data_IF_757492243877
#
_entry.id   IF_757492243877
#
_cell.length_a   1.000
_cell.length_b   1.000
_cell.length_c   1.000
_cell.angle_alpha   90.00
_cell.angle_beta   90.00
_cell.angle_gamma   90.00
#
_symmetry.space_group_name_H-M   'P 1'
#
loop_
_entity.id
_entity.type
_entity.pdbx_description
1 polymer ?
#
# COMPACT_ATOMS: atom_id res chain seq x y z
N UNK A 1 38.70 24.71 0.59
CA UNK A 1 39.07 23.39 1.52
C UNK A 1 37.89 22.66 2.34
N UNK A 2 36.92 21.65 1.80
CA UNK A 2 37.86 20.94 0.95
C UNK A 2 36.91 19.90 -0.01
N UNK A 3 36.76 19.56 -1.17
CA UNK A 3 35.71 18.87 -1.90
C UNK A 3 36.29 17.56 -2.21
N UNK A 4 35.49 16.54 -1.72
CA UNK A 4 35.50 15.27 -1.81
C UNK A 4 34.77 15.11 -3.50
N UNK A 5 35.30 14.72 -4.18
CA UNK A 5 35.25 14.06 -5.52
C UNK A 5 34.69 12.60 -5.42
N UNK A 6 33.81 11.87 -5.49
CA UNK A 6 33.75 10.55 -5.65
C UNK A 6 33.39 10.31 -6.91
N UNK A 7 34.81 9.96 -8.33
CA UNK A 7 34.67 9.54 -9.38
C UNK A 7 33.81 8.00 -9.69
N UNK A 8 33.38 8.44 -10.76
CA UNK A 8 32.88 7.15 -11.40
C UNK A 8 34.29 6.42 -12.27
N UNK A 9 34.72 5.42 -12.08
CA UNK A 9 35.36 4.33 -13.13
C UNK A 9 34.23 2.81 -12.57
N UNK A 10 33.82 2.60 -13.87
CA UNK A 10 33.96 1.37 -14.56
C UNK A 10 35.07 0.32 -14.33
N UNK A 11 34.97 -0.84 -14.02
CA UNK A 11 35.98 -2.24 -14.24
C UNK A 11 35.16 -3.58 -14.43
N UNK A 12 35.24 -3.71 -15.59
CA UNK A 12 34.50 -5.48 -16.25
C UNK A 12 35.80 -6.77 -15.18
N UNK A 13 34.67 -7.94 -14.50
CA UNK A 13 35.38 -8.54 -14.14
C UNK A 13 34.55 -9.74 -14.78
N UNK A 14 35.02 -10.57 -15.93
CA UNK A 14 34.34 -11.83 -16.51
C UNK A 14 34.38 -12.76 -15.23
N UNK A 15 33.23 -13.77 -15.65
CA UNK A 15 33.18 -14.87 -15.03
C UNK A 15 34.03 -15.71 -15.78
N UNK A 16 34.79 -16.58 -14.58
CA UNK A 16 35.39 -17.71 -15.14
C UNK A 16 35.04 -18.78 -14.03
N UNK A 17 34.13 -19.77 -15.28
CA UNK A 17 33.83 -21.37 -14.52
C UNK A 17 34.72 -22.53 -14.99
N UNK A 18 35.84 -22.27 -13.78
CA UNK A 18 36.53 -23.82 -13.76
C UNK A 18 35.66 -25.00 -13.32
N UNK A 19 35.79 -26.17 -13.51
CA UNK A 19 35.10 -27.13 -12.96
C UNK A 19 36.32 -27.79 -12.28
N UNK A 20 36.21 -28.97 -11.06
CA UNK A 20 37.23 -29.73 -11.04
C UNK A 20 36.57 -31.05 -10.79
N UNK A 21 37.39 -32.04 -11.87
CA UNK A 21 37.39 -33.21 -12.07
C UNK A 21 37.56 -34.25 -11.00
N UNK A 22 36.94 -35.44 -11.06
CA UNK A 22 37.00 -36.65 -9.67
C UNK A 22 38.62 -37.04 -9.84
N UNK A 23 39.48 -37.05 -9.11
CA UNK A 23 40.26 -38.54 -9.22
C UNK A 23 40.30 -38.81 -7.85
N UNK A 24 40.21 -40.72 -8.48
CA UNK A 24 40.39 -41.78 -7.54
C UNK A 24 41.64 -42.25 -6.99
N UNK A 25 41.33 -43.16 -6.24
CA UNK A 25 42.07 -44.51 -5.87
C UNK A 25 43.38 -44.47 -5.21
N UNK A 26 43.31 -45.11 -3.62
CA UNK A 26 44.16 -46.27 -3.69
C UNK A 26 45.58 -46.00 -3.13
N UNK A 27 45.93 -46.03 -1.19
CA UNK A 27 46.77 -47.64 -1.30
C UNK A 27 46.79 -47.75 -0.28
N UNK A 28 46.66 -48.79 0.29
CA UNK A 28 46.26 -49.87 0.71
C UNK A 28 48.01 -50.25 2.09
N UNK A 29 47.28 -50.12 3.57
CA UNK A 29 48.11 -50.86 4.39
C UNK A 29 47.50 -51.08 5.71
N UNK A 30 46.14 -52.53 6.10
CA UNK A 30 47.14 -53.48 6.36
C UNK A 30 47.61 -53.31 8.59
N UNK A 31 47.58 -54.32 9.22
CA UNK A 31 46.82 -54.76 9.90
C UNK A 31 46.91 -55.28 11.32
N UNK A 32 45.78 -55.36 12.29
CA UNK A 32 46.03 -56.36 13.44
C UNK A 32 45.24 -55.76 14.59
N UNK A 33 44.15 -56.25 14.54
CA UNK A 33 43.40 -57.69 15.59
C UNK A 33 43.61 -57.38 17.10
N UNK A 34 42.31 -57.17 17.61
CA UNK A 34 42.05 -58.15 19.05
C UNK A 34 40.96 -57.61 19.45
N UNK A 35 39.65 -58.05 19.01
CA UNK A 35 38.62 -59.04 19.53
C UNK A 35 38.47 -58.97 21.21
N UNK A 36 37.15 -58.89 21.68
CA UNK A 36 36.59 -59.07 22.95
C UNK A 36 36.18 -58.26 23.64
N UNK A 37 34.61 -58.33 24.45
CA UNK A 37 33.62 -59.01 24.25
C UNK A 37 32.16 -57.97 25.14
N UNK A 38 31.29 -58.52 24.95
CA UNK A 38 29.98 -57.89 25.56
C UNK A 38 29.94 -58.52 27.00
N UNK A 39 29.40 -57.32 27.98
CA UNK A 39 27.71 -57.96 28.73
C UNK A 39 26.82 -57.30 28.49
N UNK A 40 25.97 -58.36 28.42
CA UNK A 40 23.91 -58.19 28.32
C UNK A 40 23.74 -57.89 30.07
N UNK A 41 23.34 -56.69 30.69
CA UNK A 41 22.11 -57.27 31.40
C UNK A 41 21.15 -55.81 31.66
N UNK A 42 20.61 -55.13 30.84
CA UNK A 42 19.58 -54.78 31.81
C UNK A 42 19.20 -54.41 32.98
N UNK A 43 18.72 -53.25 33.40
CA UNK A 43 17.88 -53.13 34.46
C UNK A 43 17.45 -51.14 34.17
N UNK A 44 16.31 -50.83 34.50
CA UNK A 44 15.58 -49.94 34.56
C UNK A 44 16.36 -48.72 34.83
N UNK A 45 16.99 -47.43 34.77
CA UNK A 45 15.82 -46.21 35.58
C UNK A 45 15.98 -45.03 34.61
N UNK A 46 15.02 -44.23 35.05
CA UNK A 46 14.99 -42.49 34.85
C UNK A 46 16.24 -41.89 33.75
N UNK A 47 15.15 -41.33 32.52
CA UNK A 47 15.60 -40.12 31.66
C UNK A 47 15.94 -38.99 33.24
N UNK A 48 17.33 -38.48 33.15
CA UNK A 48 17.77 -37.23 33.71
C UNK A 48 18.12 -36.66 32.22
N UNK A 49 17.15 -35.86 31.59
CA UNK A 49 17.96 -34.68 31.07
C UNK A 49 19.35 -33.52 32.11
N UNK A 50 19.78 -34.21 31.06
CA UNK A 50 21.42 -33.19 31.10
C UNK A 50 21.53 -32.30 30.81
N UNK A 51 21.13 -30.95 30.94
CA UNK A 51 20.68 -29.70 29.96
C UNK A 51 22.54 -29.62 29.72
N UNK A 52 22.55 -29.35 28.45
CA UNK A 52 23.73 -29.73 28.14
C UNK A 52 23.54 -27.31 27.69
N UNK A 53 24.44 -26.98 27.19
CA UNK A 53 24.39 -25.49 27.30
C UNK A 53 24.18 -25.35 25.81
N UNK A 54 23.39 -24.44 25.35
CA UNK A 54 22.98 -23.70 23.99
C UNK A 54 24.18 -23.43 23.20
N UNK A 55 24.48 -24.54 22.70
CA UNK A 55 25.26 -24.46 21.52
C UNK A 55 24.31 -24.47 20.29
N UNK A 56 25.17 -23.01 19.20
CA UNK A 56 24.60 -22.84 18.24
C UNK A 56 23.75 -23.96 17.01
N UNK A 57 22.18 -24.29 17.44
CA UNK A 57 22.04 -25.41 17.08
C UNK A 57 21.58 -24.42 15.37
N UNK A 58 21.88 -25.12 14.50
CA UNK A 58 21.48 -24.92 12.98
C UNK A 58 19.81 -25.19 13.24
N UNK A 59 19.04 -24.71 13.13
CA UNK A 59 17.67 -25.46 12.71
C UNK A 59 17.42 -25.23 11.68
N UNK A 60 17.39 -26.43 10.78
CA UNK A 60 16.68 -27.36 9.64
C UNK A 60 15.48 -26.50 9.09
N UNK A 61 15.47 -26.53 7.69
CA UNK A 61 14.17 -26.05 7.13
C UNK A 61 13.25 -27.40 6.86
N UNK A 62 12.41 -27.57 7.12
CA UNK A 62 11.82 -28.66 7.42
C UNK A 62 10.97 -29.08 5.98
N UNK A 63 11.57 -30.23 5.13
CA UNK A 63 11.00 -31.11 4.10
C UNK A 63 10.00 -31.19 4.03
N UNK A 64 9.02 -31.78 3.31
CA UNK A 64 7.59 -32.14 3.47
C UNK A 64 7.90 -34.15 3.73
N UNK A 65 8.69 -34.88 3.48
CA UNK A 65 9.16 -35.94 4.30
C UNK A 65 9.63 -36.03 5.49
N UNK A 66 10.23 -35.20 6.25
CA UNK A 66 10.27 -34.85 7.14
C UNK A 66 9.10 -34.25 8.30
N UNK A 67 8.01 -33.98 7.41
CA UNK A 67 6.33 -33.15 8.41
C UNK A 67 5.94 -33.71 8.23
N UNK A 68 5.15 -33.58 9.73
CA UNK A 68 4.01 -34.76 10.64
C UNK A 68 3.02 -33.48 10.72
N UNK A 69 1.55 -33.97 9.36
CA UNK A 69 0.84 -33.14 9.53
C UNK A 69 0.15 -32.67 10.83
N UNK A 70 0.11 -33.96 11.65
CA UNK A 70 -0.54 -34.47 13.01
C UNK A 70 0.43 -33.26 14.09
N UNK A 71 1.79 -32.93 13.88
CA UNK A 71 2.83 -32.72 14.84
C UNK A 71 2.37 -31.17 15.03
N UNK A 72 2.37 -30.73 16.28
CA UNK A 72 2.58 -29.15 17.01
C UNK A 72 4.22 -28.75 16.74
N UNK A 73 4.69 -27.87 15.94
CA UNK A 73 6.10 -27.24 15.93
C UNK A 73 6.19 -26.58 16.89
N UNK A 74 6.59 -26.58 18.02
CA UNK A 74 6.56 -25.54 18.94
C UNK A 74 7.97 -24.15 19.14
N UNK A 75 6.88 -23.15 18.67
CA UNK A 75 7.42 -22.02 18.24
C UNK A 75 8.29 -21.38 19.52
N UNK A 76 8.45 -21.71 20.70
CA UNK A 76 9.30 -21.44 21.72
C UNK A 76 10.44 -22.50 21.93
N UNK A 77 10.67 -23.37 21.68
CA UNK A 77 11.73 -24.42 21.51
C UNK A 77 11.75 -24.94 20.20
N UNK A 78 12.03 -24.15 19.24
CA UNK A 78 11.97 -24.71 17.50
C UNK A 78 13.01 -26.03 17.57
N UNK A 79 12.47 -26.57 16.94
CA UNK A 79 13.19 -27.80 16.32
C UNK A 79 14.07 -27.72 14.62
N UNK A 80 12.79 -26.73 13.85
CA UNK A 80 13.01 -26.51 12.68
C UNK A 80 12.75 -24.54 12.46
N UNK A 81 12.74 -24.24 11.81
CA UNK A 81 12.44 -22.93 11.09
C UNK A 81 11.00 -22.71 10.91
N UNK A 82 10.82 -21.57 11.29
CA UNK A 82 9.09 -20.89 11.42
C UNK A 82 9.03 -19.61 10.94
N UNK A 83 8.32 -19.57 9.79
CA UNK A 83 8.10 -18.64 9.02
C UNK A 83 6.39 -18.04 8.91
N UNK A 84 5.97 -16.76 8.75
CA UNK A 84 4.90 -16.48 8.38
C UNK A 84 4.75 -16.24 6.37
N UNK A 85 4.07 -16.49 5.87
CA UNK A 85 3.77 -16.69 4.79
C UNK A 85 2.54 -15.53 4.37
N UNK A 86 3.30 -14.53 3.38
CA UNK A 86 1.99 -14.01 3.36
C UNK A 86 2.04 -13.90 1.33
N UNK A 87 0.76 -13.76 1.19
CA UNK A 87 0.32 -13.77 0.38
C UNK A 87 -0.61 -12.94 -0.60
N UNK A 88 -0.30 -12.32 -1.42
CA UNK A 88 -1.20 -11.47 -2.30
C UNK A 88 -1.63 -11.73 -3.89
N UNK A 89 -2.65 -11.38 -4.43
CA UNK A 89 -2.88 -11.58 -6.16
C UNK A 89 -3.27 -10.76 -5.88
N UNK A 90 -2.91 -10.34 -7.36
CA UNK A 90 -3.44 -8.94 -8.52
C UNK A 90 -3.58 -8.87 -9.36
N UNK A 91 -4.57 -8.67 -10.01
CA UNK A 91 -4.98 -8.62 -11.60
C UNK A 91 -4.32 -6.97 -12.22
N UNK A 92 -3.65 -7.73 -13.38
CA UNK A 92 -3.44 -6.02 -14.44
C UNK A 92 -4.13 -6.30 -15.15
N UNK A 93 -4.66 -4.79 -15.27
CA UNK A 93 -5.91 -4.50 -16.35
C UNK A 93 -4.35 -3.92 -17.66
N UNK A 94 -4.30 -3.00 -17.30
CA UNK A 94 -3.78 -1.82 -18.63
C UNK A 94 -2.40 -1.27 -18.03
N UNK A 95 -2.49 -0.47 -16.79
CA UNK A 95 -0.96 -0.32 -16.38
C UNK A 95 -0.68 -0.17 -14.82
N UNK A 96 -1.72 -0.30 -14.28
CA UNK A 96 -1.56 -0.88 -12.69
C UNK A 96 -2.02 -2.04 -12.45
N UNK A 97 -1.24 -3.05 -11.65
CA UNK A 97 -2.29 -3.94 -11.14
C UNK A 97 -3.21 -4.31 -9.79
N UNK A 98 -4.18 -4.14 -9.95
CA UNK A 98 -5.30 -3.85 -8.48
C UNK A 98 -5.00 -5.29 -7.60
N UNK A 99 -4.80 -5.20 -6.54
CA UNK A 99 -5.07 -6.16 -5.46
C UNK A 99 -5.97 -6.70 -5.68
N UNK A 100 -6.46 -8.57 -5.87
CA UNK A 100 -7.83 -8.98 -5.55
C UNK A 100 -7.97 -9.70 -4.36
N UNK A 101 -7.09 -10.02 -3.82
CA UNK A 101 -6.87 -10.94 -2.43
C UNK A 101 -5.80 -10.76 -2.07
N UNK A 102 -5.76 -11.57 -0.65
CA UNK A 102 -4.47 -11.29 -0.26
C UNK A 102 -4.49 -11.91 1.09
N UNK A 103 -3.66 -13.00 1.97
CA UNK A 103 -4.13 -13.75 3.00
C UNK A 103 -2.48 -13.67 3.79
N UNK A 104 -2.52 -14.33 4.82
CA UNK A 104 -1.33 -14.96 5.94
C UNK A 104 -1.47 -16.13 6.73
N UNK A 105 -0.79 -16.97 6.23
CA UNK A 105 -0.74 -17.71 7.15
C UNK A 105 0.15 -17.57 8.13
N UNK A 106 0.00 -17.81 8.69
CA UNK A 106 0.98 -17.86 10.65
C UNK A 106 1.82 -19.22 10.83
N UNK A 107 3.20 -18.56 11.32
CA UNK A 107 4.01 -20.18 12.10
C UNK A 107 4.01 -21.28 11.02
N UNK A 108 4.41 -21.38 9.43
CA UNK A 108 4.24 -22.03 8.57
C UNK A 108 5.52 -22.80 8.62
N UNK A 109 5.88 -23.93 8.89
CA UNK A 109 7.66 -24.68 9.02
C UNK A 109 7.74 -25.60 8.36
N UNK A 110 6.90 -25.75 7.11
CA UNK A 110 7.21 -26.20 6.02
C UNK A 110 8.25 -25.56 4.61
N UNK A 111 9.53 -26.01 4.07
CA UNK A 111 10.05 -25.73 3.05
C UNK A 111 9.40 -24.76 1.96
N UNK A 112 9.60 -23.43 1.55
CA UNK A 112 8.09 -22.61 0.85
C UNK A 112 8.46 -23.51 -0.46
N UNK A 113 9.17 -24.18 -0.68
CA UNK A 113 8.86 -25.36 -2.01
C UNK A 113 7.66 -26.27 -2.06
N UNK A 114 7.51 -26.36 -0.85
CA UNK A 114 6.89 -27.62 -0.43
C UNK A 114 5.27 -27.37 0.27
N UNK A 115 5.30 -26.30 1.28
CA UNK A 115 4.39 -25.63 1.48
C UNK A 115 3.51 -25.08 0.06
N UNK A 116 4.32 -24.51 -1.01
CA UNK A 116 3.57 -24.50 -2.51
C UNK A 116 2.88 -25.14 -3.25
N UNK A 117 3.50 -26.62 -3.02
CA UNK A 117 3.20 -27.54 -3.63
C UNK A 117 1.89 -27.94 -3.07
N UNK A 118 2.15 -28.55 -1.44
CA UNK A 118 1.05 -29.60 -0.94
C UNK A 118 -0.32 -28.31 -0.40
N UNK A 119 0.18 -27.73 -0.10
CA UNK A 119 -1.33 -26.31 0.11
C UNK A 119 -1.40 -24.99 -0.32
N UNK A 120 -0.64 -24.06 -0.67
CA UNK A 120 -1.13 -22.82 -1.45
C UNK A 120 -1.57 -23.13 -3.23
N UNK A 121 -0.58 -23.90 -3.58
CA UNK A 121 -0.83 -23.70 -5.33
C UNK A 121 -2.14 -24.74 -5.16
N UNK A 122 -2.96 -25.82 -4.53
CA UNK A 122 -4.28 -25.46 -4.88
C UNK A 122 -5.45 -24.94 -4.34
N UNK A 123 -4.97 -24.12 -3.32
CA UNK A 123 -5.80 -23.12 -2.68
C UNK A 123 -5.67 -21.72 -3.65
N UNK A 124 -4.30 -21.55 -4.50
CA UNK A 124 -4.71 -20.91 -5.28
C UNK A 124 -5.60 -21.33 -6.80
N UNK A 125 -5.56 -22.25 -7.09
CA UNK A 125 -6.62 -22.69 -8.25
C UNK A 125 -7.51 -22.83 -8.04
N UNK A 126 -7.94 -22.48 -6.61
CA UNK A 126 -9.28 -22.80 -6.60
C UNK A 126 -9.84 -21.31 -6.14
N UNK A 127 -8.93 -20.72 -6.05
CA UNK A 127 -9.19 -18.77 -6.10
C UNK A 127 -9.44 -18.21 -7.54
N UNK A 128 -8.20 -18.64 -8.14
CA UNK A 128 -8.65 -18.48 -9.79
C UNK A 128 -9.58 -19.04 -10.55
N UNK A 129 -10.61 -20.10 -9.96
CA UNK A 129 -11.43 -20.31 -10.34
C UNK A 129 -13.46 -19.42 -9.93
N UNK A 130 -12.77 -18.97 -8.81
CA UNK A 130 -13.75 -17.34 -7.75
C UNK A 130 -14.41 -16.45 -9.27
N UNK A 131 -15.30 -16.81 -9.84
CA UNK A 131 -15.66 -15.64 -10.39
C UNK A 131 -16.22 -14.38 -9.90
N UNK A 132 -16.33 -14.18 -8.29
CA UNK A 132 -16.33 -13.49 -7.85
C UNK A 132 -15.18 -12.38 -7.25
N UNK A 133 -14.20 -12.75 -7.29
CA UNK A 133 -12.80 -12.84 -7.52
C UNK A 133 -12.13 -12.34 -8.49
N UNK A 134 -12.06 -12.61 -9.22
CA UNK A 134 -11.44 -13.12 -10.90
C UNK A 134 -12.55 -13.14 -12.01
N UNK A 135 -13.17 -12.34 -12.39
CA UNK A 135 -14.32 -12.70 -13.18
C UNK A 135 -13.64 -12.39 -14.78
N UNK A 136 -14.13 -13.87 -14.98
CA UNK A 136 -13.47 -14.04 -16.58
C UNK A 136 -12.94 -15.41 -16.92
N UNK A 137 -12.40 -16.22 -18.28
CA UNK A 137 -12.94 -17.50 -18.54
C UNK A 137 -11.39 -17.56 -18.59
N UNK A 138 -10.22 -17.14 -18.39
CA UNK A 138 -8.61 -17.75 -18.86
C UNK A 138 -7.75 -16.57 -17.86
N UNK A 139 -6.89 -16.53 -16.82
CA UNK A 139 -5.88 -15.45 -16.39
C UNK A 139 -4.49 -16.64 -16.90
N UNK A 140 -3.61 -15.46 -17.21
CA UNK A 140 -2.13 -16.20 -17.04
C UNK A 140 -1.42 -15.12 -15.87
N UNK A 141 -0.83 -16.31 -15.39
CA UNK A 141 0.38 -15.46 -14.60
C UNK A 141 1.52 -14.66 -15.33
N UNK A 142 1.61 -13.64 -14.84
CA UNK A 142 2.36 -12.91 -15.72
C UNK A 142 3.83 -12.09 -15.29
N UNK A 143 3.81 -11.68 -13.70
CA UNK A 143 4.43 -11.47 -13.05
C UNK A 143 4.74 -12.40 -11.34
N UNK A 144 5.79 -13.19 -10.85
CA UNK A 144 5.49 -13.50 -9.63
C UNK A 144 6.70 -12.47 -8.77
N UNK A 145 6.34 -11.68 -7.40
CA UNK A 145 7.36 -11.22 -6.73
C UNK A 145 7.51 -11.86 -5.49
N UNK A 146 8.45 -12.02 -5.10
CA UNK A 146 8.63 -12.68 -4.02
C UNK A 146 10.05 -12.08 -2.89
N UNK A 147 8.95 -11.73 -1.79
CA UNK A 147 9.94 -11.11 -1.25
C UNK A 147 10.18 -11.78 0.75
N UNK A 148 11.17 -11.84 0.76
CA UNK A 148 11.34 -12.30 2.31
C UNK A 148 12.48 -11.53 3.20
N UNK A 149 11.41 -11.38 4.49
CA UNK A 149 12.26 -10.07 5.13
C UNK A 149 12.60 -11.06 6.70
N UNK A 150 13.31 -10.14 7.74
CA UNK A 150 13.72 -10.79 8.42
C UNK A 150 13.74 -9.17 9.49
N UNK A 151 12.59 -9.66 11.01
CA UNK A 151 12.42 -8.72 11.54
C UNK A 151 13.59 -8.50 12.03
N UNK A 152 14.28 -6.97 12.33
CA UNK A 152 15.04 -5.97 12.78
C UNK A 152 16.43 -6.13 11.97
N UNK A 153 16.39 -6.63 10.95
CA UNK A 153 17.70 -6.74 10.02
C UNK A 153 17.12 -6.22 8.12
N UNK A 154 18.01 -5.30 7.69
CA UNK A 154 17.89 -4.52 6.62
C UNK A 154 18.34 -5.81 5.62
N UNK A 155 19.24 -6.19 5.94
CA UNK A 155 20.67 -6.42 5.24
C UNK A 155 20.46 -7.98 4.72
N UNK A 156 19.35 -8.35 5.48
CA UNK A 156 19.68 -9.94 5.58
C UNK A 156 17.76 -10.69 4.00
N UNK A 157 17.38 -9.61 4.07
CA UNK A 157 16.51 -9.91 3.19
C UNK A 157 16.47 -10.11 1.73
N UNK A 158 15.18 -10.82 0.98
CA UNK A 158 15.50 -11.20 -0.62
C UNK A 158 14.46 -10.52 -0.71
N UNK A 159 14.56 -9.72 -1.81
CA UNK A 159 13.62 -9.46 -3.05
C UNK A 159 13.95 -10.27 -4.60
N UNK A 160 12.90 -10.67 -5.06
CA UNK A 160 13.55 -11.09 -7.18
C UNK A 160 11.78 -10.96 -7.55
N UNK A 161 12.21 -11.05 -8.66
CA UNK A 161 11.01 -10.69 -9.78
C UNK A 161 11.01 -12.33 -10.24
N UNK A 162 9.81 -12.89 -11.00
CA UNK A 162 9.98 -14.00 -12.07
C UNK A 162 8.83 -13.71 -12.78
N UNK A 163 9.13 -14.33 -14.13
CA UNK A 163 7.90 -14.41 -14.88
C UNK A 163 7.43 -15.23 -14.72
N UNK A 164 5.73 -15.00 -14.76
CA UNK A 164 4.99 -15.95 -13.97
C UNK A 164 5.16 -17.06 -13.03
N UNK A 165 4.51 -17.70 -13.06
CA UNK A 165 4.96 -18.90 -11.91
C UNK A 165 6.47 -19.84 -11.86
N UNK A 166 7.27 -19.65 -13.09
CA UNK A 166 9.46 -20.25 -12.84
C UNK A 166 9.57 -19.66 -11.72
N UNK A 167 9.43 -20.02 -10.99
CA UNK A 167 10.46 -19.67 -9.38
C UNK A 167 11.88 -20.12 -9.35
N UNK A 168 12.53 -20.27 -8.82
CA UNK A 168 13.70 -20.47 -8.71
C UNK A 168 13.04 -20.92 -6.86
N UNK A 169 12.56 -21.88 -6.83
CA UNK A 169 12.20 -22.97 -5.47
C UNK A 169 13.68 -22.79 -4.53
N UNK A 170 14.77 -24.03 -5.40
CA UNK A 170 15.68 -23.57 -4.79
C UNK A 170 16.65 -22.98 -4.25
N UNK A 171 16.75 -21.67 -4.70
CA UNK A 171 17.02 -20.31 -4.22
C UNK A 171 16.33 -19.72 -2.75
N UNK A 172 15.40 -19.74 -2.96
CA UNK A 172 14.32 -19.52 -2.20
C UNK A 172 14.86 -20.16 -0.69
N UNK A 173 14.64 -21.60 -0.84
CA UNK A 173 14.93 -22.71 0.02
C UNK A 173 15.78 -22.47 1.14
N UNK A 174 16.98 -22.55 0.13
CA UNK A 174 18.06 -22.05 0.70
C UNK A 174 18.32 -21.04 1.41
N UNK A 175 17.94 -20.01 0.79
CA UNK A 175 17.94 -18.77 1.45
C UNK A 175 17.15 -18.29 2.12
N UNK A 176 16.53 -18.88 3.19
CA UNK A 176 15.15 -19.21 4.19
C UNK A 176 15.96 -20.16 5.01
N UNK A 177 16.88 -21.27 4.50
CA UNK A 177 17.56 -22.19 5.41
C UNK A 177 19.19 -20.98 6.21
N UNK A 178 19.39 -20.61 5.52
CA UNK A 178 20.39 -19.66 5.85
C UNK A 178 20.19 -18.52 6.48
N UNK A 179 18.86 -18.70 6.94
CA UNK A 179 18.10 -17.49 7.94
C UNK A 179 18.21 -18.28 9.42
N UNK A 180 18.54 -19.32 9.49
CA UNK A 180 17.90 -20.25 10.71
C UNK A 180 18.58 -19.94 11.69
N UNK A 181 19.60 -19.09 11.95
CA UNK A 181 20.58 -18.63 12.85
C UNK A 181 20.05 -17.20 13.58
N UNK A 182 19.52 -16.39 12.49
CA UNK A 182 18.61 -15.24 13.20
C UNK A 182 17.31 -15.84 13.30
N UNK A 183 16.96 -16.50 13.01
CA UNK A 183 15.81 -17.09 13.66
C UNK A 183 15.42 -17.87 15.00
N UNK A 184 17.09 -18.86 15.43
CA UNK A 184 17.58 -19.43 16.43
C UNK A 184 17.48 -17.81 17.94
N UNK A 185 17.80 -16.76 16.77
CA UNK A 185 17.85 -15.33 17.86
C UNK A 185 16.73 -14.65 18.28
N UNK A 186 15.65 -15.31 17.95
CA UNK A 186 14.34 -14.98 18.41
C UNK A 186 14.09 -13.76 17.28
N UNK A 187 14.28 -14.06 15.57
CA UNK A 187 13.85 -12.67 14.87
C UNK A 187 12.88 -13.71 13.84
N UNK A 188 11.93 -12.43 13.62
CA UNK A 188 10.33 -13.72 12.73
C UNK A 188 10.90 -13.24 11.28
N UNK A 189 10.67 -14.47 10.46
CA UNK A 189 10.95 -14.59 9.34
C UNK A 189 9.66 -14.27 8.40
N UNK A 190 9.47 -13.48 7.29
CA UNK A 190 8.17 -13.55 6.20
C UNK A 190 8.77 -13.61 5.17
N UNK A 191 8.13 -14.74 4.77
CA UNK A 191 7.86 -15.02 3.30
C UNK A 191 6.95 -14.62 2.40
N UNK A 192 7.27 -13.26 1.96
CA UNK A 192 6.25 -12.70 0.59
C UNK A 192 6.00 -13.08 -0.67
N UNK A 193 4.75 -13.95 -0.91
CA UNK A 193 4.55 -14.12 -2.25
C UNK A 193 3.59 -12.76 -3.12
N UNK A 194 3.60 -12.19 -4.24
CA UNK A 194 2.94 -11.45 -4.66
C UNK A 194 2.84 -11.85 -6.48
N UNK A 195 1.64 -12.92 -6.96
CA UNK A 195 1.38 -12.99 -7.87
C UNK A 195 0.50 -12.03 -8.83
N UNK A 196 1.12 -11.84 -9.87
CA UNK A 196 0.13 -10.89 -10.77
C UNK A 196 -0.16 -11.79 -12.03
N UNK A 197 -1.30 -11.31 -12.13
CA UNK A 197 -2.62 -12.18 -13.20
C UNK A 197 -2.76 -11.32 -14.31
N UNK A 198 -2.84 -11.44 -15.74
CA UNK A 198 -3.79 -10.66 -16.79
C UNK A 198 -4.49 -11.86 -17.15
N UNK A 199 -5.69 -11.19 -17.56
CA UNK A 199 -6.56 -11.80 -18.45
C UNK A 199 -5.90 -12.47 -19.74
N UNK A 200 -6.01 -13.87 -20.01
CA UNK A 200 -5.78 -14.56 -21.37
C UNK A 200 -6.88 -14.02 -22.27
N UNK A 201 -6.27 -12.96 -23.50
CA UNK A 201 -7.66 -12.41 -24.24
C UNK A 201 -7.50 -13.96 -24.95
N UNK A 202 -8.26 -14.63 -25.12
CA UNK A 202 -9.08 -15.99 -25.70
C UNK A 202 -9.02 -15.92 -27.08
N UNK A 203 -7.94 -16.28 -27.69
CA UNK A 203 -8.36 -16.57 -29.11
C UNK A 203 -9.69 -16.93 -29.87
N UNK A 204 -10.25 -15.87 -29.50
CA UNK A 204 -11.71 -15.94 -30.58
C UNK A 204 -11.43 -16.03 -31.93
N UNK A 205 -11.30 -17.67 -32.46
CA UNK A 205 -10.98 -17.83 -33.71
C UNK A 205 -12.51 -17.01 -34.55
N UNK A 206 -11.63 -16.11 -35.25
CA UNK A 206 -12.37 -15.13 -35.96
C UNK A 206 -13.86 -16.01 -37.12
N UNK A 207 -14.39 -16.12 -36.81
CA UNK A 207 -16.12 -16.19 -37.59
C UNK A 207 -16.34 -15.10 -37.99
N UNK A 208 -15.68 -14.63 -39.37
CA UNK A 208 -15.99 -13.16 -40.30
C UNK A 208 -17.28 -13.52 -40.24
N UNK A 209 -18.02 -12.84 -38.95
CA UNK A 209 -19.74 -11.91 -39.74
C UNK A 209 -19.36 -10.42 -39.39
N UNK A 210 -19.25 -9.59 -40.41
CA UNK A 210 -19.09 -8.49 -40.44
C UNK A 210 -20.19 -7.58 -39.59
N UNK A 211 -19.40 -6.99 -37.79
CA UNK A 211 -20.15 -6.12 -37.05
C UNK A 211 -18.61 -5.21 -37.82
N UNK A 212 -19.53 -3.90 -37.69
CA UNK A 212 -18.64 -2.60 -37.82
C UNK A 212 -18.06 -2.32 -36.47
N UNK A 213 -16.34 -3.12 -36.34
CA UNK A 213 -15.73 -2.71 -35.03
C UNK A 213 -15.94 -1.04 -35.31
N UNK A 214 -16.83 -0.69 -33.86
CA UNK A 214 -16.68 1.20 -33.53
C UNK A 214 -15.25 1.17 -33.31
N UNK A 215 -14.72 2.03 -33.93
CA UNK A 215 -13.36 2.08 -33.10
C UNK A 215 -13.39 2.70 -31.30
N UNK A 216 -12.54 1.65 -30.78
CA UNK A 216 -12.25 1.78 -29.62
C UNK A 216 -12.31 3.10 -28.98
N UNK A 217 -12.55 3.68 -27.81
CA UNK A 217 -12.94 4.27 -27.16
C UNK A 217 -11.55 5.59 -27.19
N UNK A 218 -10.74 4.39 -26.93
CA UNK A 218 -9.67 5.26 -26.98
C UNK A 218 -8.41 4.97 -28.33
N UNK A 219 -8.98 4.47 -29.10
CA UNK A 219 -8.41 4.59 -30.62
C UNK A 219 -8.60 6.28 -30.96
N UNK A 220 -10.31 6.50 -30.76
CA UNK A 220 -10.94 7.47 -31.36
C UNK A 220 -10.72 8.64 -30.42
N UNK A 221 -9.65 8.53 -28.96
CA UNK A 221 -9.38 9.14 -28.33
C UNK A 221 -8.13 9.72 -28.95
N UNK A 222 -7.31 9.18 -29.03
CA UNK A 222 -5.61 8.92 -29.59
C UNK A 222 -5.40 9.96 -31.40
N UNK A 223 -6.58 9.43 -32.21
CA UNK A 223 -6.88 10.01 -33.13
C UNK A 223 -7.46 11.41 -33.07
N UNK A 224 -8.39 12.02 -32.35
CA UNK A 224 -8.40 12.69 -32.00
C UNK A 224 -7.39 14.31 -31.12
N UNK A 225 -6.48 13.10 -30.23
CA UNK A 225 -6.06 13.62 -30.15
C UNK A 225 -4.39 14.51 -30.74
N UNK A 226 -4.63 13.70 -31.88
CA UNK A 226 -3.53 13.71 -33.06
C UNK A 226 -3.70 14.72 -34.13
N UNK A 227 -5.44 14.75 -34.54
CA UNK A 227 -5.64 16.32 -35.05
C UNK A 227 -6.14 16.96 -34.67
N UNK A 228 -6.65 17.40 -33.33
CA UNK A 228 -5.94 18.40 -32.33
C UNK A 228 -4.48 18.89 -31.75
N UNK A 229 -3.54 18.34 -32.49
CA UNK A 229 -2.23 18.15 -31.65
C UNK A 229 -1.47 20.17 -32.29
N UNK A 230 -2.19 20.40 -33.07
CA UNK A 230 -1.77 21.55 -33.77
C UNK A 230 -2.55 22.58 -32.63
N UNK A 231 -3.64 22.61 -32.04
CA UNK A 231 -3.93 23.61 -31.59
C UNK A 231 -3.72 23.46 -30.05
N UNK A 232 -3.53 22.51 -29.73
CA UNK A 232 -2.71 21.78 -28.13
C UNK A 232 -1.50 22.47 -27.83
N UNK A 233 -0.31 22.49 -28.85
CA UNK A 233 0.89 23.31 -29.30
C UNK A 233 0.75 25.10 -28.77
N UNK A 234 -0.94 25.28 -29.33
CA UNK A 234 -0.86 26.84 -29.60
C UNK A 234 -1.08 27.17 -27.94
N UNK A 235 -2.18 26.25 -27.54
CA UNK A 235 -2.07 26.28 -26.04
C UNK A 235 -1.15 26.62 -24.81
N UNK A 236 -0.76 25.44 -24.94
CA UNK A 236 0.80 25.22 -23.83
C UNK A 236 1.74 26.47 -24.54
N UNK A 237 2.43 26.61 -25.88
CA UNK A 237 3.04 27.56 -25.96
C UNK A 237 2.24 29.01 -25.48
N UNK A 238 1.10 29.45 -25.54
CA UNK A 238 0.64 30.90 -25.25
C UNK A 238 0.70 30.63 -23.51
N UNK A 239 0.44 30.02 -22.92
CA UNK A 239 -0.02 29.73 -21.46
C UNK A 239 1.65 29.07 -20.98
N UNK A 240 2.89 29.13 -21.83
CA UNK A 240 3.72 28.58 -21.00
C UNK A 240 4.40 30.04 -20.11
N UNK A 241 4.71 29.81 -19.01
CA UNK A 241 5.32 30.94 -17.81
C UNK A 241 6.52 31.71 -18.58
N UNK A 242 6.69 32.77 -18.63
CA UNK A 242 7.80 33.83 -19.32
C UNK A 242 8.88 34.10 -18.32
N UNK A 243 8.57 34.09 -16.83
CA UNK A 243 9.33 34.54 -15.68
C UNK A 243 10.38 33.71 -15.46
N UNK A 244 11.58 34.13 -15.98
CA UNK A 244 12.83 33.36 -15.15
C UNK A 244 12.85 33.08 -14.03
N UNK A 245 11.93 33.45 -12.71
CA UNK A 245 12.03 33.12 -11.33
C UNK A 245 10.88 33.16 -10.97
N UNK A 246 9.87 32.53 -12.31
CA UNK A 246 8.82 32.14 -11.17
C UNK A 246 8.17 30.41 -10.57
N UNK A 247 7.73 31.01 -9.55
CA UNK A 247 7.82 29.53 -8.68
C UNK A 247 6.68 28.66 -9.03
N UNK A 248 5.79 29.24 -10.08
CA UNK A 248 4.44 28.46 -10.09
C UNK A 248 4.37 27.08 -11.57
N UNK A 249 5.67 27.57 -11.78
CA UNK A 249 5.88 26.32 -12.35
C UNK A 249 5.73 26.46 -14.36
N UNK A 250 5.85 25.42 -15.10
CA UNK A 250 6.22 25.69 -16.48
C UNK A 250 4.84 26.75 -17.36
N UNK A 251 3.74 26.21 -16.82
CA UNK A 251 2.16 27.11 -17.14
C UNK A 251 1.83 27.78 -16.28
N UNK A 252 1.63 29.51 -16.61
CA UNK A 252 1.32 29.84 -15.24
C UNK A 252 0.06 30.96 -16.66
N UNK A 253 -0.87 31.39 -15.55
CA UNK A 253 -1.65 32.79 -15.74
C UNK A 253 -1.13 33.96 -15.47
N UNK A 254 -0.92 34.54 -15.54
CA UNK A 254 -0.83 36.57 -15.41
C UNK A 254 -1.98 37.11 -15.20
N UNK A 255 -2.29 37.17 -13.43
CA UNK A 255 -3.36 38.58 -13.76
C UNK A 255 -3.00 40.28 -13.59
N UNK A 256 -4.09 40.59 -13.94
CA UNK A 256 -4.09 42.51 -14.38
C UNK A 256 -3.09 43.15 -13.25
N UNK A 257 -2.75 42.14 -12.09
CA UNK A 257 -1.95 43.05 -11.40
C UNK A 257 -0.51 42.27 -11.33
N UNK A 258 -0.53 41.86 -12.28
CA UNK A 258 0.91 41.03 -12.56
C UNK A 258 1.58 39.71 -11.78
N UNK A 259 0.04 39.20 -11.09
CA UNK A 259 0.42 37.93 -9.85
C UNK A 259 0.71 37.00 -11.64
N UNK A 260 1.51 35.85 -10.88
CA UNK A 260 1.34 34.33 -11.58
C UNK A 260 0.44 33.17 -10.60
N UNK A 261 -0.51 33.14 -11.32
CA UNK A 261 -1.14 31.34 -10.88
C UNK A 261 -0.89 30.31 -11.75
N UNK A 262 -1.01 29.31 -11.00
CA UNK A 262 -0.19 28.29 -11.83
C UNK A 262 -1.17 27.47 -12.54
N UNK A 263 -1.02 27.16 -13.66
CA UNK A 263 -2.04 26.47 -14.72
C UNK A 263 -2.04 24.87 -14.12
N UNK A 264 -2.58 24.29 -14.01
CA UNK A 264 -2.96 22.52 -13.91
C UNK A 264 -3.06 22.07 -15.15
N UNK A 265 -2.89 20.71 -15.23
CA UNK A 265 -3.88 20.23 -17.12
C UNK A 265 -4.94 20.24 -17.12
N UNK A 266 -5.78 20.10 -15.71
CA UNK A 266 -6.80 20.31 -16.26
C UNK A 266 -7.61 21.66 -16.78
N UNK A 267 -6.87 22.46 -16.10
CA UNK A 267 -7.22 23.93 -17.00
C UNK A 267 -7.14 24.18 -18.11
N UNK A 268 -6.01 23.53 -18.63
CA UNK A 268 -5.08 23.70 -20.13
C UNK A 268 -6.49 23.26 -21.09
N UNK A 269 -7.00 21.76 -20.12
CA UNK A 269 -7.99 20.97 -21.37
C UNK A 269 -9.37 21.75 -21.15
N UNK A 270 -9.80 22.59 -20.12
CA UNK A 270 -10.84 23.57 -19.96
C UNK A 270 -10.33 24.11 -20.91
N UNK A 271 -9.40 25.31 -21.05
CA UNK A 271 -9.25 26.31 -21.76
C UNK A 271 -9.14 25.59 -23.76
N UNK A 272 -8.44 24.60 -23.74
CA UNK A 272 -8.66 24.32 -24.82
C UNK A 272 -10.35 24.08 -25.44
N UNK A 273 -10.95 23.32 -24.61
CA UNK A 273 -12.42 22.96 -25.05
C UNK A 273 -13.24 24.11 -25.42
N UNK A 274 -12.45 25.49 -24.38
CA UNK A 274 -13.42 26.48 -24.50
C UNK A 274 -12.91 27.30 -26.21
N UNK A 275 -11.77 27.58 -26.04
CA UNK A 275 -11.17 27.35 -27.63
C UNK A 275 -11.88 26.74 -29.01
N UNK A 276 -12.05 25.70 -28.86
CA UNK A 276 -12.49 24.55 -29.99
C UNK A 276 -13.87 24.87 -29.85
N UNK A 277 -14.56 24.90 -28.89
CA UNK A 277 -16.69 25.09 -28.96
C UNK A 277 -16.42 27.01 -29.17
N UNK A 278 -15.67 27.64 -29.68
CA UNK A 278 -15.63 29.00 -30.36
C UNK A 278 -15.21 29.02 -31.54
N UNK A 279 -14.43 28.05 -32.12
CA UNK A 279 -14.24 27.86 -33.28
C UNK A 279 -15.18 27.85 -34.29
N UNK A 280 -15.36 28.78 -35.26
CA UNK A 280 -16.22 28.66 -36.36
C UNK A 280 -16.25 27.41 -37.47
N UNK A 281 -17.53 27.03 -37.74
CA UNK A 281 -17.49 25.64 -38.66
C UNK A 281 -16.16 26.26 -40.00
N UNK A 282 -15.05 25.24 -40.17
CA UNK A 282 -14.24 25.67 -41.55
C UNK A 282 -13.38 26.32 -41.32
N UNK A 283 -12.92 26.94 -40.15
CA UNK A 283 -11.91 27.33 -39.58
C UNK A 283 -10.27 26.19 -39.25
N UNK A 284 -9.65 26.81 -40.39
CA UNK A 284 -8.59 25.94 -39.72
C UNK A 284 -8.07 26.28 -38.31
N UNK A 285 -7.10 25.07 -37.91
CA UNK A 285 -6.63 25.49 -36.66
C UNK A 285 -5.32 26.22 -36.33
N UNK A 286 -4.59 26.58 -37.65
CA UNK A 286 -3.69 27.82 -37.10
C UNK A 286 -4.43 29.11 -36.98
N UNK A 287 -5.38 29.14 -37.62
CA UNK A 287 -6.21 30.85 -38.14
C UNK A 287 -6.91 30.99 -36.73
N UNK A 288 -7.82 30.32 -35.94
CA UNK A 288 -8.18 30.06 -34.39
C UNK A 288 -7.07 31.35 -33.66
N UNK A 289 -7.78 32.51 -32.91
CA UNK A 289 -6.88 33.12 -31.95
C UNK A 289 -7.00 32.00 -30.55
N UNK A 290 -5.88 31.89 -30.01
CA UNK A 290 -5.57 31.29 -28.83
C UNK A 290 -5.32 32.41 -27.63
N UNK A 291 -5.98 33.75 -28.14
CA UNK A 291 -5.93 34.60 -27.16
C UNK A 291 -7.27 35.08 -26.64
N UNK A 292 -7.91 34.09 -26.67
CA UNK A 292 -9.19 33.94 -26.28
C UNK A 292 -9.16 34.73 -24.46
N UNK A 293 -9.68 35.38 -23.81
CA UNK A 293 -9.73 35.55 -22.38
C UNK A 293 -10.42 34.46 -21.71
N UNK A 294 -10.05 33.63 -21.00
CA UNK A 294 -10.01 33.04 -20.41
C UNK A 294 -11.63 32.90 -19.35
N UNK A 295 -12.32 31.66 -19.88
CA UNK A 295 -13.63 31.64 -19.24
C UNK A 295 -13.85 32.14 -17.41
N UNK A 296 -14.64 33.28 -17.10
CA UNK A 296 -14.57 33.17 -15.55
C UNK A 296 -14.57 32.18 -14.77
N UNK A 297 -15.43 31.17 -15.06
CA UNK A 297 -15.41 29.54 -14.54
C UNK A 297 -13.88 28.86 -14.35
N UNK A 298 -13.61 29.40 -15.13
CA UNK A 298 -11.75 28.60 -15.36
C UNK A 298 -11.24 29.56 -14.24
N UNK A 299 -10.95 30.60 -14.40
CA UNK A 299 -10.87 31.55 -13.33
C UNK A 299 -10.47 32.15 -12.38
N UNK A 300 -12.25 31.22 -12.09
CA UNK A 300 -12.65 30.62 -10.88
C UNK A 300 -11.86 29.68 -9.83
N UNK A 301 -11.89 28.79 -10.93
CA UNK A 301 -10.79 27.42 -10.02
C UNK A 301 -9.53 27.64 -10.15
N UNK A 302 -8.81 28.57 -10.72
CA UNK A 302 -7.29 28.35 -10.65
C UNK A 302 -7.32 29.36 -9.70
N UNK A 303 -7.73 30.87 -9.00
CA UNK A 303 -7.98 32.18 -7.95
C UNK A 303 -8.09 30.55 -6.67
N UNK A 304 -9.30 29.57 -6.75
CA UNK A 304 -9.48 28.97 -5.57
C UNK A 304 -8.34 27.89 -5.40
N UNK A 305 -7.56 27.37 -6.46
CA UNK A 305 -6.39 26.65 -6.00
C UNK A 305 -5.27 27.36 -6.14
N UNK A 306 -5.31 28.75 -6.30
CA UNK A 306 -3.97 29.57 -5.89
C UNK A 306 -4.07 29.84 -4.64
N UNK A 307 -5.27 30.04 -3.72
CA UNK A 307 -5.78 30.30 -2.33
C UNK A 307 -5.10 29.19 -1.56
N UNK A 308 -5.43 28.02 -2.16
CA UNK A 308 -5.48 26.87 -1.00
C UNK A 308 -3.74 26.58 -0.90
N UNK A 309 -3.13 26.89 -2.17
CA UNK A 309 -1.51 26.72 -1.61
C UNK A 309 -1.24 28.00 -0.91
N UNK A 310 -1.58 29.12 -1.14
CA UNK A 310 -0.82 29.69 -0.09
C UNK A 310 -1.43 29.59 1.37
N UNK A 311 -2.16 28.80 1.95
CA UNK A 311 -2.75 28.01 3.16
C UNK A 311 -1.72 27.00 3.11
N UNK A 312 -1.18 26.02 2.16
CA UNK A 312 -0.31 25.16 2.45
C UNK A 312 1.34 25.35 2.71
N UNK A 313 2.11 26.77 2.02
CA UNK A 313 2.99 27.59 1.80
C UNK A 313 3.41 28.12 2.99
N UNK A 314 2.72 28.66 3.98
CA UNK A 314 1.85 29.41 4.96
C UNK A 314 3.16 28.38 6.66
N UNK A 315 4.01 27.96 6.10
CA UNK A 315 4.46 27.23 7.46
C UNK A 315 6.09 27.28 7.54
N UNK A 316 6.69 29.06 7.73
CA UNK A 316 7.51 29.01 8.28
C UNK A 316 7.69 30.79 8.55
N UNK A 317 6.84 31.43 9.57
CA UNK A 317 7.62 32.47 10.14
C UNK A 317 7.09 32.37 11.62
N UNK A 318 7.86 31.87 11.94
CA UNK A 318 8.63 32.25 13.49
C UNK A 318 8.45 33.46 13.66
N UNK A 319 7.96 34.27 13.99
CA UNK A 319 7.08 35.64 14.82
C UNK A 319 7.08 36.79 14.15
N UNK A 320 5.60 36.36 14.16
CA UNK A 320 4.62 37.65 13.97
C UNK A 320 2.96 36.90 14.79
N UNK A 321 2.94 37.38 15.87
CA UNK A 321 1.87 37.88 16.62
C UNK A 321 1.11 39.21 15.91
N UNK A 322 0.32 39.41 15.65
CA UNK A 322 -0.98 40.18 16.02
C UNK A 322 -2.40 40.04 14.85
N UNK A 323 -3.47 39.69 15.67
CA UNK A 323 -4.78 39.75 14.92
C UNK A 323 -4.86 40.32 14.02
N UNK A 324 -5.82 39.66 13.31
CA UNK A 324 -7.19 40.43 12.42
C UNK A 324 -8.27 39.57 12.02
N UNK A 325 -9.57 39.19 12.64
CA UNK A 325 -10.48 38.53 12.21
C UNK A 325 -10.98 39.21 10.67
N UNK A 326 -11.63 38.31 9.91
CA UNK A 326 -13.13 38.50 9.66
C UNK A 326 -13.59 37.30 8.96
N UNK A 327 -14.42 36.27 9.59
CA UNK A 327 -15.58 36.08 8.71
C UNK A 327 -16.05 35.40 7.36
N UNK A 328 -16.17 34.07 6.85
CA UNK A 328 -17.52 33.83 6.58
C UNK A 328 -17.85 32.93 5.46
N UNK A 329 -17.92 31.86 5.54
CA UNK A 329 -18.72 30.85 4.62
C UNK A 329 -18.60 30.74 3.53
N UNK A 330 -18.96 29.07 2.42
CA UNK A 330 -19.86 28.18 3.26
C UNK A 330 -19.23 27.26 2.21
N UNK A 331 -19.41 26.35 2.65
CA UNK A 331 -20.22 24.58 2.25
C UNK A 331 -19.88 24.54 0.18
N UNK A 332 -19.97 23.29 -0.49
CA UNK A 332 -19.90 21.55 0.68
C UNK A 332 -19.61 20.81 -0.82
N UNK A 333 -19.38 19.73 -0.70
CA UNK A 333 -19.03 18.32 -0.88
C UNK A 333 -18.57 17.79 -2.47
N UNK A 334 -18.68 16.68 -2.30
CA UNK A 334 -18.81 15.16 -2.04
C UNK A 334 -17.48 14.53 -3.05
N UNK A 335 -17.16 13.15 -2.26
CA UNK A 335 -17.70 11.87 -2.22
C UNK A 335 -17.06 11.53 -3.43
N UNK A 336 -16.92 9.52 -3.16
CA UNK A 336 -17.54 8.72 -1.98
C UNK A 336 -16.21 7.33 -1.90
N UNK A 337 -16.48 6.31 -1.03
CA UNK A 337 -17.45 5.83 -0.43
C UNK A 337 -16.78 4.60 0.55
N UNK A 338 -17.82 4.57 1.73
CA UNK A 338 -18.18 3.47 2.66
C UNK A 338 -17.30 2.17 3.32
N UNK A 339 -17.17 2.34 4.54
CA UNK A 339 -17.84 0.83 5.18
C UNK A 339 -19.10 1.28 6.29
N UNK A 340 -19.91 0.10 5.83
CA UNK A 340 -21.20 -0.11 6.24
C UNK A 340 -21.96 0.77 7.29
N UNK A 341 -23.14 1.06 6.72
CA UNK A 341 -24.38 1.54 7.53
C UNK A 341 -24.11 2.29 8.69
N UNK A 342 -23.42 2.96 9.40
CA UNK A 342 -23.16 4.08 10.74
C UNK A 342 -24.35 5.06 10.99
N UNK A 343 -25.93 4.65 11.07
CA UNK A 343 -26.81 5.60 11.04
C UNK A 343 -26.38 7.17 10.91
N UNK A 344 -26.65 7.26 9.80
CA UNK A 344 -26.81 9.03 10.23
C UNK A 344 -27.20 9.92 11.08
N UNK A 345 -26.48 10.85 11.65
CA UNK A 345 -27.54 11.76 12.31
C UNK A 345 -27.69 13.04 11.63
N UNK A 346 -29.40 12.84 12.07
CA UNK A 346 -30.43 13.40 11.46
C UNK A 346 -30.56 15.06 12.11
N UNK A 347 -30.58 15.80 11.59
CA UNK A 347 -30.38 17.15 12.73
C UNK A 347 -28.84 18.50 12.18
N UNK A 348 -29.44 19.57 13.09
CA UNK A 348 -28.06 20.74 12.48
C UNK A 348 -26.70 19.70 13.80
N UNK A 349 -26.02 20.16 13.08
CA UNK A 349 -24.79 19.09 13.19
C UNK A 349 -24.29 19.83 14.79
N UNK A 350 -24.20 20.91 14.70
CA UNK A 350 -23.44 21.45 16.19
C UNK A 350 -24.90 21.20 17.35
N UNK A 351 -26.18 21.38 17.15
CA UNK A 351 -27.28 20.88 17.78
C UNK A 351 -27.30 19.51 18.70
N UNK A 352 -26.84 18.81 17.92
CA UNK A 352 -26.90 17.26 17.61
C UNK A 352 -25.56 17.04 18.27
N UNK A 353 -24.24 18.08 18.43
CA UNK A 353 -22.75 17.25 19.43
C UNK A 353 -23.31 17.65 20.49
N UNK A 354 -23.86 19.04 20.82
CA UNK A 354 -24.62 19.79 21.94
C UNK A 354 -25.28 18.73 22.96
N UNK A 355 -25.90 18.12 21.93
CA UNK A 355 -26.96 16.94 22.63
C UNK A 355 -25.96 15.80 23.08
N UNK A 356 -25.45 15.47 22.23
CA UNK A 356 -24.64 14.14 22.32
C UNK A 356 -23.87 14.58 23.54
N UNK A 357 -23.29 15.96 23.29
CA UNK A 357 -22.57 16.16 24.73
C UNK A 357 -23.18 16.19 25.88
N UNK A 358 -24.11 16.51 26.07
CA UNK A 358 -25.41 16.79 27.50
C UNK A 358 -25.79 15.16 27.88
N UNK A 359 -26.03 14.33 26.72
CA UNK A 359 -26.16 13.32 26.86
C UNK A 359 -24.88 12.21 27.40
N UNK A 360 -23.67 12.55 27.23
CA UNK A 360 -22.77 11.52 27.48
C UNK A 360 -21.93 11.85 29.28
N UNK A 361 -22.50 12.99 29.47
CA UNK A 361 -22.45 13.87 30.65
C UNK A 361 -23.31 12.96 31.52
N UNK A 362 -24.82 12.89 31.77
CA UNK A 362 -25.45 12.27 32.19
C UNK A 362 -25.48 10.88 32.29
N UNK A 363 -24.17 10.29 31.69
CA UNK A 363 -23.93 8.68 31.63
C UNK A 363 -23.22 8.25 32.65
N UNK A 364 -22.78 9.63 33.23
CA UNK A 364 -21.47 9.25 34.45
C UNK A 364 -21.52 10.21 35.85
N UNK A 365 -21.63 9.23 36.45
CA UNK A 365 -21.75 9.85 38.30
C UNK A 365 -20.35 10.58 38.61
N UNK A 366 -19.29 10.20 38.20
CA UNK A 366 -18.27 10.46 38.84
C UNK A 366 -17.57 11.73 38.71
N UNK A 367 -17.46 12.63 39.50
CA UNK A 367 -16.64 14.23 39.36
C UNK A 367 -15.34 14.06 38.42
N UNK A 368 -14.35 13.31 39.08
CA UNK A 368 -13.31 12.78 38.21
C UNK A 368 -13.52 12.74 36.44
N UNK A 369 -14.17 12.10 36.40
CA UNK A 369 -14.54 11.85 35.11
C UNK A 369 -15.60 12.56 33.91
N UNK A 370 -16.32 12.94 34.99
CA UNK A 370 -17.60 14.11 34.96
C UNK A 370 -16.11 15.53 33.75
N UNK A 371 -15.60 15.48 34.50
CA UNK A 371 -14.34 17.11 34.37
C UNK A 371 -13.31 16.39 33.32
N UNK A 372 -13.61 15.21 32.70
CA UNK A 372 -12.24 14.39 31.42
C UNK A 372 -13.26 14.46 30.80
N UNK A 373 -14.94 14.08 30.66
CA UNK A 373 -15.31 14.17 29.51
C UNK A 373 -15.87 15.60 29.21
N UNK A 374 -16.10 16.69 30.03
CA UNK A 374 -16.04 17.91 29.64
C UNK A 374 -14.75 18.53 28.79
N UNK A 375 -14.06 18.09 29.15
CA UNK A 375 -12.27 18.36 28.47
C UNK A 375 -12.82 17.87 26.73
N UNK A 376 -12.95 16.31 26.79
CA UNK A 376 -13.04 15.89 25.63
C UNK A 376 -14.62 16.62 24.81
N UNK A 377 -15.55 16.80 25.24
CA UNK A 377 -16.67 17.67 24.83
C UNK A 377 -16.44 19.05 24.44
N UNK A 378 -15.36 19.84 25.00
CA UNK A 378 -15.15 21.20 24.67
C UNK A 378 -14.34 21.50 23.79
N UNK A 379 -12.98 20.27 23.64
CA UNK A 379 -12.21 19.75 22.38
C UNK A 379 -12.94 19.91 21.25
N UNK A 380 -14.25 18.69 20.96
CA UNK A 380 -14.73 18.11 19.97
C UNK A 380 -15.55 19.55 19.78
N UNK A 381 -16.09 20.75 20.30
CA UNK A 381 -16.76 21.82 20.12
C UNK A 381 -16.07 22.57 19.27
N UNK A 382 -14.56 23.03 20.01
CA UNK A 382 -13.82 23.92 19.77
C UNK A 382 -12.79 23.58 18.08
N UNK A 383 -12.97 22.05 17.75
CA UNK A 383 -12.30 21.23 16.78
C UNK A 383 -13.42 21.37 15.77
N UNK A 384 -14.62 21.22 15.81
CA UNK A 384 -16.24 21.48 14.94
C UNK A 384 -15.77 19.56 14.56
N UNK A 385 -15.51 19.06 15.52
CA UNK A 385 -15.48 17.52 15.15
C UNK A 385 -17.29 16.93 15.73
N UNK A 386 -18.00 17.48 14.12
CA UNK A 386 -19.64 16.67 14.43
C UNK A 386 -19.49 15.21 14.20
N UNK A 387 -20.90 14.67 14.95
CA UNK A 387 -20.76 13.37 15.10
C UNK A 387 -21.00 12.38 13.94
N UNK A 388 -21.35 12.78 12.73
CA UNK A 388 -20.73 12.27 11.74
C UNK A 388 -19.76 12.30 11.21
N UNK A 389 -18.99 13.46 11.30
CA UNK A 389 -17.21 13.42 10.86
C UNK A 389 -16.46 12.09 12.05
N UNK A 390 -17.24 11.93 13.29
CA UNK A 390 -16.38 11.05 14.14
C UNK A 390 -16.80 9.70 14.00
N UNK A 391 -18.08 9.24 13.35
CA UNK A 391 -18.66 8.33 13.05
C UNK A 391 -17.67 7.90 11.85
N UNK A 392 -17.54 8.10 10.57
CA UNK A 392 -16.80 8.07 9.38
C UNK A 392 -15.09 7.87 9.96
N UNK A 393 -14.61 8.41 10.74
CA UNK A 393 -13.14 8.24 11.26
C UNK A 393 -13.23 8.48 12.72
N UNK A 394 -13.95 7.49 13.17
CA UNK A 394 -13.45 7.00 14.51
C UNK A 394 -11.97 6.97 15.07
N UNK A 395 -11.19 6.36 14.34
CA UNK A 395 -9.71 6.28 14.76
C UNK A 395 -8.80 7.46 14.70
N UNK A 396 -9.27 8.41 13.83
CA UNK A 396 -8.73 10.11 13.41
C UNK A 396 -9.39 10.68 14.22
N UNK A 397 -10.61 11.01 14.76
CA UNK A 397 -11.36 11.10 15.57
C UNK A 397 -10.39 11.31 17.63
N UNK A 398 -10.11 10.15 17.64
CA UNK A 398 -9.76 9.63 18.77
C UNK A 398 -8.38 10.34 19.20
N UNK A 399 -7.24 9.67 17.94
CA UNK A 399 -5.90 10.49 18.22
C UNK A 399 -6.13 12.12 18.22
N UNK A 400 -6.46 12.81 17.55
CA UNK A 400 -7.11 14.10 17.58
C UNK A 400 -7.23 14.71 18.69
N UNK A 401 -8.10 14.02 19.73
CA UNK A 401 -8.21 14.26 20.74
C UNK A 401 -7.21 13.83 22.05
N UNK A 402 -6.45 12.80 21.76
CA UNK A 402 -5.43 12.88 22.38
C UNK A 402 -4.06 13.71 21.95
N UNK A 403 -3.89 14.33 20.59
CA UNK A 403 -3.33 14.99 20.60
C UNK A 403 -3.88 16.81 21.40
N UNK A 404 -4.79 16.25 21.09
CA UNK A 404 -5.38 17.88 22.20
C UNK A 404 -5.52 17.84 23.36
N UNK A 405 -4.80 16.92 24.46
CA UNK A 405 -4.72 16.43 25.64
C UNK A 405 -5.57 16.11 26.22
N UNK A 406 -6.33 15.31 25.94
CA UNK A 406 -7.89 14.49 26.04
C UNK A 406 -7.12 13.27 26.56
N UNK A 407 -7.71 12.58 27.68
CA UNK A 407 -6.96 11.13 28.27
C UNK A 407 -7.49 10.23 27.20
N UNK A 408 -6.65 9.33 26.68
CA UNK A 408 -6.69 8.25 25.93
C UNK A 408 -8.09 7.30 25.79
N UNK A 409 -8.48 7.05 27.45
CA UNK A 409 -9.60 6.29 27.48
C UNK A 409 -10.54 6.70 27.66
N UNK A 410 -10.92 7.92 27.62
CA UNK A 410 -12.02 9.12 27.43
C UNK A 410 -12.27 9.50 26.06
N UNK A 411 -11.48 9.63 25.26
CA UNK A 411 -10.64 9.49 24.04
C UNK A 411 -11.74 8.87 23.04
N UNK A 412 -11.26 7.23 23.37
CA UNK A 412 -12.04 6.18 23.31
C UNK A 412 -13.59 5.98 23.56
N UNK A 413 -13.54 6.25 24.62
CA UNK A 413 -15.47 6.13 25.08
C UNK A 413 -16.00 7.08 24.45
N UNK A 414 -15.40 8.31 24.24
CA UNK A 414 -16.46 9.90 23.61
C UNK A 414 -16.55 9.17 22.52
N UNK A 415 -15.72 8.45 21.24
CA UNK A 415 -16.10 8.08 19.89
C UNK A 415 -16.85 6.58 19.71
N UNK A 416 -16.72 5.65 20.65
CA UNK A 416 -17.48 4.91 21.14
C UNK A 416 -19.09 4.89 21.73
N UNK A 417 -19.10 5.69 22.36
CA UNK A 417 -20.68 6.78 22.58
C UNK A 417 -21.65 6.45 21.97
N UNK A 418 -21.19 7.56 20.40
CA UNK A 418 -21.62 7.99 19.09
C UNK A 418 -23.08 6.91 19.11
N UNK A 419 -22.40 5.81 18.25
CA UNK A 419 -22.86 4.44 18.46
C UNK A 419 -24.52 4.32 19.20
N UNK A 420 -24.34 4.35 20.35
CA UNK A 420 -24.97 4.41 21.91
C UNK A 420 -25.79 5.27 21.74
N UNK A 421 -25.48 6.41 21.41
CA UNK A 421 -26.46 7.83 21.13
C UNK A 421 -27.64 7.91 20.20
N UNK A 422 -27.02 7.16 18.88
CA UNK A 422 -27.42 7.38 17.96
C UNK A 422 -29.06 6.53 18.18
N UNK A 423 -28.49 5.04 18.31
CA UNK A 423 -29.48 4.38 18.60
C UNK A 423 -30.51 4.34 19.63
N UNK A 424 -30.20 5.15 21.16
CA UNK A 424 -31.42 5.75 21.85
C UNK A 424 -32.23 6.73 21.70
N UNK A 425 -31.50 7.58 20.60
CA UNK A 425 -32.33 8.76 19.87
C UNK A 425 -33.38 8.25 19.01
N UNK A 426 -32.98 7.42 18.08
CA UNK A 426 -33.94 7.01 16.88
C UNK A 426 -35.07 6.25 17.60
N UNK A 427 -35.11 5.08 18.44
CA UNK A 427 -36.53 4.46 19.51
C UNK A 427 -36.11 5.20 20.90
N UNK A 428 -37.31 6.49 20.99
CA UNK A 428 -37.67 6.91 21.91
C UNK A 428 -38.75 6.04 22.46
#
# INVERSE_FOLDING_TARGET
>A
MENIDFDWLDANSAIDYGTPELLTSDSLRASSVAEHAIPIADRSDSIEQTEQPRGDRVLPLLRLGDWQSTKQYNKNDPICIHYDFRWKVSQREKIRARQVCSDTDLDVVLAPSDFWKTDFEPRLAILLKDEDKLPGDSYTCEEAIVEISVERSRQRGLKKRFKGLEIDWNALDSHVEGLGDLFGKGRKIIFGVELIYKEATGNVVATAKSKKKGQSATEAQKLQRAADAGLWARVYKHHRCRGKHCKQGPHCWLDERGNHHRLLPTHLEDIFNHIKGSMKEGEKEDDVDVNIEIPSRILGDILSNSRKRKAEDSIDCRGCRAHASSQGRLRDTGETSCPQDAGEVEGDRMDRLEEYCSWNLQQVKSHKWREALQAANQFAADQFLELNSILKHPKVAADLMVKGGVKPGIALQFVSNIDRFVKETKNP
#
